data_IF_568853928787
#
_entry.id   IF_568853928787
#
_cell.length_a   1.000
_cell.length_b   1.000
_cell.length_c   1.000
_cell.angle_alpha   90.00
_cell.angle_beta   90.00
_cell.angle_gamma   90.00
#
_symmetry.space_group_name_H-M   'P 1'
#
loop_
_entity.id
_entity.type
_entity.pdbx_description
1 polymer ?
#
# COMPACT_ATOMS: atom_id res chain seq x y z
N UNK A 1 -7.87 0.62 -5.22
CA UNK A 1 -7.49 2.04 -5.39
C UNK A 1 -7.60 2.35 -6.80
N UNK A 2 -8.42 3.55 -7.16
CA UNK A 2 -8.73 3.93 -8.63
C UNK A 2 -8.21 5.47 -8.86
N UNK A 3 -7.15 5.82 -8.84
CA UNK A 3 -6.92 6.53 -8.78
C UNK A 3 -5.73 7.14 -8.29
N UNK A 4 -4.79 7.51 -9.31
CA UNK A 4 -2.77 8.01 -9.04
C UNK A 4 -3.25 9.02 -8.02
N UNK A 5 -1.97 8.90 -7.31
CA UNK A 5 -1.53 9.69 -5.98
C UNK A 5 -1.71 11.34 -6.62
N UNK A 6 -1.05 11.59 -7.92
CA UNK A 6 -1.52 12.85 -8.80
C UNK A 6 -1.97 12.62 -9.87
N UNK A 7 -3.10 13.31 -10.25
CA UNK A 7 -3.38 13.61 -12.22
C UNK A 7 -3.04 14.76 -12.45
N UNK A 8 -3.32 15.32 -13.74
CA UNK A 8 -3.25 16.72 -14.06
C UNK A 8 -2.54 18.22 -13.31
N UNK A 9 -1.69 17.07 -12.40
CA UNK A 9 -1.03 18.44 -11.57
C UNK A 9 -1.30 18.09 -10.04
N UNK A 10 -2.79 17.66 -9.61
CA UNK A 10 -3.89 17.83 -8.45
C UNK A 10 -3.58 16.40 -8.20
N UNK A 11 -3.01 16.71 -6.59
CA UNK A 11 -3.10 15.79 -5.21
C UNK A 11 -4.59 15.50 -5.28
N UNK A 12 -4.85 13.65 -5.77
CA UNK A 12 -6.03 12.64 -5.50
C UNK A 12 -5.86 11.70 -4.25
N UNK A 13 -4.52 11.36 -4.28
CA UNK A 13 -4.42 10.74 -2.64
C UNK A 13 -3.52 10.93 -1.99
N UNK A 14 -3.16 10.41 -1.05
CA UNK A 14 -1.95 10.00 -0.02
C UNK A 14 -0.91 8.87 -0.40
N UNK A 15 -0.02 8.72 -0.30
CA UNK A 15 0.94 7.69 -0.06
C UNK A 15 0.67 7.12 0.92
N UNK A 16 -0.35 6.12 1.22
CA UNK A 16 -0.59 5.04 3.09
C UNK A 16 0.02 3.93 3.24
N UNK A 17 0.74 3.46 1.75
CA UNK A 17 1.67 2.46 1.66
C UNK A 17 2.89 2.65 2.02
N UNK A 18 4.04 1.50 2.41
CA UNK A 18 5.39 1.45 1.94
C UNK A 18 5.75 1.53 0.46
N UNK A 19 7.03 2.45 0.50
CA UNK A 19 7.45 2.42 -0.90
C UNK A 19 8.43 1.61 -1.58
N UNK A 20 8.72 0.52 -1.02
CA UNK A 20 9.12 -1.05 -1.72
C UNK A 20 9.08 -1.90 -0.59
N UNK A 21 9.69 -2.88 -1.03
CA UNK A 21 9.01 -4.56 -0.29
C UNK A 21 10.08 -4.49 0.54
N UNK A 22 11.06 -3.57 1.43
CA UNK A 22 12.32 -3.96 2.20
C UNK A 22 11.40 -3.34 3.23
N UNK A 23 10.89 -1.96 3.18
CA UNK A 23 10.66 -1.39 4.14
C UNK A 23 9.19 -1.61 4.87
N UNK A 24 9.13 -1.06 6.28
CA UNK A 24 7.69 -0.86 6.98
C UNK A 24 7.33 0.24 7.34
N UNK A 25 6.02 0.53 6.65
CA UNK A 25 5.84 2.09 7.56
C UNK A 25 5.15 2.11 8.68
N UNK A 26 5.19 3.15 9.47
CA UNK A 26 3.98 3.01 11.03
C UNK A 26 3.56 3.84 10.17
N UNK A 27 2.11 3.88 10.29
CA UNK A 27 0.80 5.01 9.93
C UNK A 27 -0.12 4.90 11.86
N UNK A 28 0.39 5.94 12.38
CA UNK A 28 -0.02 5.84 13.71
C UNK A 28 -0.01 4.53 14.59
N UNK A 29 -1.06 3.86 15.15
CA UNK A 29 -0.75 2.37 15.81
C UNK A 29 -0.84 1.39 14.67
N UNK A 30 -0.80 1.11 13.13
CA UNK A 30 -0.47 0.58 12.53
C UNK A 30 0.57 0.40 11.52
N UNK A 31 1.56 -0.76 12.00
CA UNK A 31 2.59 -0.68 10.95
C UNK A 31 2.14 -1.73 9.49
N UNK A 32 2.90 -1.35 8.63
CA UNK A 32 2.38 -1.55 7.46
C UNK A 32 3.53 -2.06 6.38
N UNK A 33 3.91 -3.53 6.62
CA UNK A 33 4.85 -4.20 5.46
C UNK A 33 4.32 -4.55 3.82
N UNK A 34 5.52 -4.38 3.36
CA UNK A 34 4.74 -4.56 1.85
C UNK A 34 5.34 -5.98 1.33
N UNK A 35 5.15 -7.11 1.05
CA UNK A 35 5.64 -8.05 0.57
C UNK A 35 5.73 -8.80 -0.37
N UNK A 36 4.59 -8.31 -1.11
CA UNK A 36 4.57 -8.68 -2.56
C UNK A 36 4.50 -7.56 -3.46
N UNK A 37 4.94 -7.01 -4.91
CA UNK A 37 4.24 -6.07 -5.59
C UNK A 37 4.23 -6.98 -7.09
N UNK A 38 3.36 -6.67 -7.85
CA UNK A 38 2.78 -7.40 -9.32
C UNK A 38 2.12 -6.26 -10.13
N UNK A 39 3.18 -5.85 -11.16
CA UNK A 39 2.97 -4.15 -12.03
C UNK A 39 2.02 -5.74 -12.91
N UNK A 40 0.98 -4.75 -13.64
CA UNK A 40 0.28 -5.24 -15.13
C UNK A 40 -0.25 -3.86 -16.11
N UNK A 41 -0.48 -4.70 -17.05
CA UNK A 41 -1.01 -3.45 -17.90
C UNK A 41 -1.52 -2.31 -17.33
N UNK A 42 -2.74 -2.82 -16.74
CA UNK A 42 -3.69 -1.88 -16.07
C UNK A 42 -4.06 -1.04 -14.57
N UNK A 43 -2.85 -2.48 -13.79
CA UNK A 43 -3.14 -2.12 -12.67
C UNK A 43 -1.79 -2.51 -12.29
N UNK A 44 -1.92 -2.62 -10.56
CA UNK A 44 -0.98 -3.00 -9.65
C UNK A 44 -1.28 -3.88 -8.31
N UNK A 45 -0.98 -4.72 -8.79
CA UNK A 45 -1.62 -5.70 -6.95
C UNK A 45 -0.31 -5.84 -5.75
N UNK A 46 -0.52 -5.67 -4.90
CA UNK A 46 0.64 -5.72 -3.75
C UNK A 46 -0.67 -6.64 -2.53
N UNK A 47 0.70 -7.15 -1.72
CA UNK A 47 0.16 -8.26 -0.38
C UNK A 47 0.95 -7.33 0.60
N UNK A 48 -0.19 -6.75 1.38
CA UNK A 48 0.56 -6.15 2.56
C UNK A 48 0.21 -6.71 4.02
N UNK A 49 0.97 -7.23 4.87
CA UNK A 49 0.75 -7.26 5.95
C UNK A 49 0.68 -6.19 7.43
N UNK A 50 -0.45 -6.30 7.60
CA UNK A 50 -0.77 -5.11 8.97
C UNK A 50 -0.60 -5.55 10.14
N UNK A 51 0.08 -4.84 11.07
CA UNK A 51 0.15 -5.47 12.78
C UNK A 51 -0.43 -4.06 13.16
N UNK A 52 -1.06 -4.11 14.51
CA UNK A 52 -1.20 -3.25 15.46
C UNK A 52 0.06 -3.30 16.54
N UNK A 53 0.64 -1.96 16.71
CA UNK A 53 1.44 -1.91 17.92
C UNK A 53 0.99 -2.48 19.45
N UNK A 54 2.29 -2.97 19.50
CA UNK A 54 1.38 -3.68 20.94
C UNK A 54 0.69 -5.04 20.82
N UNK A 55 0.32 -5.24 19.38
CA UNK A 55 -0.14 -7.04 19.04
C UNK A 55 0.35 -7.52 18.71
N UNK A 56 0.19 -8.96 18.50
CA UNK A 56 1.01 -10.32 17.64
C UNK A 56 0.24 -10.41 16.48
N UNK A 57 -1.08 -9.91 16.12
CA UNK A 57 -1.48 -10.42 15.20
C UNK A 57 -1.46 -9.55 13.94
N UNK A 58 -1.00 -10.61 13.00
CA UNK A 58 -1.08 -10.12 11.74
C UNK A 58 -1.81 -10.42 10.34
N UNK A 59 -2.47 -9.23 9.40
CA UNK A 59 -3.35 -9.66 8.61
C UNK A 59 -3.15 -9.11 7.51
N UNK A 60 -3.20 -10.08 6.40
CA UNK A 60 -2.63 -9.92 5.32
C UNK A 60 -3.72 -9.03 4.88
N UNK A 61 -3.58 -8.10 3.74
CA UNK A 61 -4.10 -7.21 2.64
C UNK A 61 -3.98 -7.30 1.26
N UNK A 62 -5.03 -7.61 0.58
CA UNK A 62 -4.70 -7.59 -0.62
C UNK A 62 -5.13 -5.94 -0.94
N UNK A 63 -4.04 -5.66 -1.90
CA UNK A 63 -4.28 -4.30 -2.30
C UNK A 63 -4.12 -4.12 -4.26
N UNK A 64 -5.35 -3.78 -4.92
CA UNK A 64 -5.00 -3.22 -6.20
C UNK A 64 -5.29 -1.84 -6.10
N UNK A 65 -4.52 -1.65 -7.58
CA UNK A 65 -4.57 -0.14 -7.42
C UNK A 65 -5.18 -0.21 -9.28
N UNK A 66 -5.71 0.21 -9.85
CA UNK A 66 -5.85 0.88 -11.04
C UNK A 66 -5.22 1.91 -11.65
N UNK A 67 -4.76 1.66 -12.92
CA UNK A 67 -3.34 2.70 -13.35
C UNK A 67 -3.67 2.72 -14.84
N UNK A 68 -4.64 2.43 -15.50
CA UNK A 68 -5.19 3.06 -16.99
C UNK A 68 -5.87 4.13 -16.53
#
# INVERSE_FOLDING_TARGET
MVTNTVEDGKRKCFQYRPDDTQNTSQFGDINISMIRQEMYADFVTRELQCTKVNRKDVHTVYHCHFTA
#
